data_IF_305921191086
#
_entry.id   IF_305921191086
#
_cell.length_a   1.000
_cell.length_b   1.000
_cell.length_c   1.000
_cell.angle_alpha   90.00
_cell.angle_beta   90.00
_cell.angle_gamma   90.00
#
_symmetry.space_group_name_H-M   'P 1'
#
loop_
_entity.id
_entity.type
_entity.pdbx_description
1 polymer ?
#
# COMPACT_ATOMS: atom_id res chain seq x y z
N UNK A 1 -2.20 17.12 8.41
CA UNK A 1 -3.28 17.27 7.50
C UNK A 1 -4.39 17.94 7.40
N UNK A 2 -5.34 17.58 8.74
CA UNK A 2 -6.24 18.41 8.49
C UNK A 2 -6.75 19.91 8.82
N UNK A 3 -5.79 20.21 9.31
CA UNK A 3 -5.30 21.50 10.14
C UNK A 3 -4.86 22.38 8.63
N UNK A 4 -4.00 21.46 7.89
CA UNK A 4 -3.20 22.12 6.92
C UNK A 4 -4.07 22.31 6.04
N UNK A 5 -5.25 21.81 5.35
CA UNK A 5 -6.13 21.53 4.58
C UNK A 5 -7.36 22.59 5.11
N UNK A 6 -7.86 22.73 6.25
CA UNK A 6 -8.45 23.85 6.68
C UNK A 6 -7.87 25.02 7.14
N UNK A 7 -6.73 25.77 6.83
CA UNK A 7 -5.92 26.39 6.70
C UNK A 7 -5.75 27.30 5.75
N UNK A 8 -5.74 26.60 4.58
CA UNK A 8 -5.57 26.34 2.87
C UNK A 8 -3.93 26.44 2.83
N UNK A 9 -3.23 25.88 3.83
CA UNK A 9 -1.62 25.27 3.45
C UNK A 9 -1.70 23.91 2.81
N UNK A 10 -0.27 23.74 2.25
CA UNK A 10 -0.53 22.86 1.37
C UNK A 10 -0.70 21.49 1.79
N UNK A 11 -1.50 20.83 0.24
CA UNK A 11 -2.32 19.49 0.24
C UNK A 11 -1.18 17.99 0.35
N UNK A 12 -1.21 17.37 1.29
CA UNK A 12 0.01 16.16 1.77
C UNK A 12 0.23 15.55 0.22
N UNK A 13 -0.84 15.03 -0.60
CA UNK A 13 -0.40 15.17 -2.11
C UNK A 13 0.90 13.69 -1.87
N UNK A 14 0.81 12.97 -1.00
CA UNK A 14 2.00 11.81 -1.28
C UNK A 14 1.70 10.28 -1.05
N UNK A 15 0.16 9.89 -0.65
CA UNK A 15 -0.72 8.81 -0.52
C UNK A 15 -1.00 7.87 -1.62
N UNK A 16 -0.51 6.35 -1.95
CA UNK A 16 -0.97 6.28 -2.66
C UNK A 16 -2.30 5.82 -2.94
N UNK A 17 -3.01 5.27 -4.33
CA UNK A 17 -4.50 5.28 -4.20
C UNK A 17 -5.44 4.41 -3.26
N UNK A 18 -4.21 3.12 -2.79
CA UNK A 18 -4.97 2.12 -1.56
C UNK A 18 -5.15 2.74 -0.70
N UNK A 19 -4.45 3.70 0.06
CA UNK A 19 -4.05 4.21 1.08
C UNK A 19 -5.45 5.51 1.15
N UNK A 20 -5.76 6.09 0.09
CA UNK A 20 -6.59 7.39 0.16
C UNK A 20 -8.41 6.68 -0.17
N UNK A 21 -8.18 5.42 -0.54
CA UNK A 21 -9.51 4.75 -0.71
C UNK A 21 -9.91 3.99 0.75
N UNK A 22 -8.85 3.88 1.79
CA UNK A 22 -9.09 3.62 2.82
C UNK A 22 -9.15 4.35 3.57
N UNK A 23 -8.79 5.85 3.80
CA UNK A 23 -9.43 7.09 4.24
C UNK A 23 -10.89 7.39 3.67
N UNK A 24 -11.56 6.71 2.71
CA UNK A 24 -12.54 7.36 2.06
C UNK A 24 -13.54 6.22 2.74
N UNK A 25 -13.43 5.12 2.77
CA UNK A 25 -14.53 3.81 2.97
C UNK A 25 -13.95 3.23 4.25
N UNK A 26 -12.60 3.51 5.06
CA UNK A 26 -12.26 2.25 5.92
C UNK A 26 -12.10 1.21 5.87
N UNK A 27 -12.24 0.09 4.91
CA UNK A 27 -11.89 -1.11 4.40
C UNK A 27 -10.67 -1.05 2.90
N UNK A 28 -10.15 -2.36 3.35
CA UNK A 28 -9.04 -2.39 2.04
C UNK A 28 -9.26 -3.82 1.34
N UNK A 29 -9.45 -3.31 -0.23
CA UNK A 29 -10.05 -4.45 -0.61
C UNK A 29 -8.05 -4.71 -1.30
N UNK A 30 -7.99 -6.12 -0.77
CA UNK A 30 -7.01 -6.85 -0.31
C UNK A 30 -7.04 -7.71 -2.03
N UNK A 31 -7.96 -7.62 -2.65
CA UNK A 31 -8.03 -8.08 -4.36
C UNK A 31 -7.09 -7.17 -4.95
N UNK A 32 -7.64 -6.17 -4.92
CA UNK A 32 -7.20 -4.75 -6.05
C UNK A 32 -5.39 -4.52 -6.03
N UNK A 33 -4.36 -5.11 -4.54
CA UNK A 33 -3.11 -5.21 -4.32
C UNK A 33 -2.29 -5.21 -5.01
N UNK A 34 -1.37 -4.51 -5.10
CA UNK A 34 -0.44 -5.38 -6.38
C UNK A 34 1.47 -5.02 -5.88
N UNK A 35 2.13 -5.11 -6.35
CA UNK A 35 3.15 -4.44 -6.11
C UNK A 35 4.13 -3.44 -6.52
N UNK A 36 3.04 -2.69 -7.39
CA UNK A 36 3.14 -1.37 -7.08
C UNK A 36 3.08 -0.38 -6.16
N UNK A 37 2.10 -0.82 -5.23
CA UNK A 37 1.61 -0.39 -3.91
C UNK A 37 1.99 -0.85 -2.62
N UNK A 38 3.42 -1.27 -2.86
CA UNK A 38 4.28 -2.12 -1.53
C UNK A 38 5.08 -0.49 -1.87
N UNK A 39 5.51 0.06 -0.64
CA UNK A 39 6.20 1.29 -0.69
C UNK A 39 7.62 0.83 0.79
N UNK A 40 7.96 0.10 1.10
CA UNK A 40 9.01 -0.51 1.86
C UNK A 40 10.03 -0.74 1.14
N UNK A 41 11.34 -0.93 1.00
CA UNK A 41 12.55 -0.58 0.40
C UNK A 41 12.75 -2.47 0.47
N UNK A 42 12.61 -2.98 1.45
CA UNK A 42 13.04 -4.39 1.77
C UNK A 42 11.80 -5.20 0.92
N UNK A 43 10.77 -5.46 1.10
CA UNK A 43 9.50 -5.80 0.38
C UNK A 43 9.64 -5.37 -1.22
N UNK A 44 10.18 -4.59 -1.49
CA UNK A 44 10.09 -4.42 -2.97
C UNK A 44 11.47 -5.15 -3.38
N UNK A 45 12.40 -5.05 -2.77
CA UNK A 45 13.60 -5.64 -3.07
C UNK A 45 13.39 -7.57 -3.13
N UNK A 46 12.60 -7.99 -2.49
CA UNK A 46 12.83 -9.23 -1.77
C UNK A 46 11.79 -9.48 -3.20
N UNK A 47 10.77 -8.76 -3.53
CA UNK A 47 9.71 -8.98 -4.98
C UNK A 47 10.39 -9.55 -6.30
N UNK A 48 11.45 -8.23 -5.93
CA UNK A 48 12.41 -8.07 -7.06
C UNK A 48 12.81 -9.41 -7.52
N UNK A 49 13.67 -9.74 -6.38
CA UNK A 49 14.56 -11.28 -6.05
C UNK A 49 13.86 -12.58 -6.64
N UNK A 50 12.27 -12.56 -6.24
CA UNK A 50 11.63 -13.43 -6.27
C UNK A 50 11.26 -13.88 -7.92
N UNK A 51 11.09 -12.60 -8.29
CA UNK A 51 10.26 -12.25 -9.81
C UNK A 51 11.54 -12.50 -10.46
N UNK A 52 12.61 -12.40 -10.38
CA UNK A 52 14.10 -12.40 -10.94
C UNK A 52 14.32 -13.82 -10.71
N UNK A 53 14.41 -14.52 -10.03
CA UNK A 53 14.88 -16.02 -9.34
C UNK A 53 14.87 -17.14 -10.75
N UNK A 54 15.68 -17.77 -11.27
CA UNK A 54 15.18 -18.65 -12.20
C UNK A 54 15.25 -19.85 -11.72
N UNK A 55 15.66 -20.27 -11.04
CA UNK A 55 15.79 -21.64 -10.70
C UNK A 55 14.99 -21.88 -8.77
N UNK A 56 14.40 -23.09 -8.40
CA UNK A 56 14.33 -23.51 -7.17
C UNK A 56 14.85 -22.89 -5.95
N UNK A 57 16.28 -23.36 -6.03
CA UNK A 57 17.54 -23.23 -5.41
C UNK A 57 17.35 -21.35 -5.12
N UNK A 58 17.66 -20.86 -5.61
CA UNK A 58 17.44 -19.32 -5.89
C UNK A 58 16.41 -18.70 -5.44
N UNK A 59 15.56 -19.26 -5.26
CA UNK A 59 14.23 -18.87 -4.43
C UNK A 59 14.76 -19.62 -2.91
N UNK A 60 15.54 -20.23 -3.13
CA UNK A 60 15.41 -20.90 -1.56
C UNK A 60 16.07 -20.15 -0.62
N UNK A 61 17.00 -19.51 -1.25
CA UNK A 61 18.12 -18.44 -0.42
C UNK A 61 17.26 -17.64 0.22
N UNK A 62 15.99 -17.49 -0.20
CA UNK A 62 14.73 -15.71 0.75
C UNK A 62 14.48 -16.70 1.11
N UNK A 63 13.90 -18.09 1.31
CA UNK A 63 12.49 -18.58 1.86
C UNK A 63 12.42 -18.13 3.58
N UNK A 64 13.63 -17.66 4.52
CA UNK A 64 13.04 -17.00 5.27
C UNK A 64 12.11 -15.96 5.63
N UNK A 65 12.65 -14.81 4.29
CA UNK A 65 12.07 -13.86 3.83
C UNK A 65 10.60 -14.26 3.58
N UNK A 66 10.25 -14.81 2.66
CA UNK A 66 8.96 -15.61 2.04
C UNK A 66 8.22 -16.03 3.01
N UNK A 67 8.73 -16.57 4.10
CA UNK A 67 8.14 -17.26 5.42
C UNK A 67 8.35 -16.38 6.40
N UNK A 68 9.04 -15.45 6.07
CA UNK A 68 8.36 -13.97 7.18
C UNK A 68 7.44 -13.55 7.12
N UNK A 69 7.06 -12.91 5.48
CA UNK A 69 6.10 -12.14 4.79
C UNK A 69 4.66 -13.06 5.06
N UNK A 70 4.63 -14.32 5.98
CA UNK A 70 3.58 -15.63 6.07
C UNK A 70 3.11 -16.42 4.79
N UNK A 71 4.41 -16.39 3.90
CA UNK A 71 3.83 -17.45 2.81
C UNK A 71 3.96 -18.93 3.40
N UNK A 72 3.24 -19.58 3.19
CA UNK A 72 3.08 -21.11 3.76
C UNK A 72 3.11 -22.25 3.27
N UNK A 73 2.73 -21.83 2.26
CA UNK A 73 2.88 -23.15 1.06
C UNK A 73 4.20 -23.47 0.73
N UNK A 74 3.99 -24.57 0.00
CA UNK A 74 5.80 -25.15 -0.71
C UNK A 74 6.19 -23.94 -1.79
N UNK A 75 7.48 -23.71 -1.56
CA UNK A 75 8.45 -22.60 -2.23
C UNK A 75 8.42 -23.67 -3.65
N UNK A 76 8.15 -23.12 -4.52
CA UNK A 76 8.20 -23.64 -5.78
C UNK A 76 8.44 -22.24 -6.75
N UNK A 77 9.32 -22.65 -8.26
CA UNK A 77 9.31 -21.86 -9.27
C UNK A 77 7.75 -21.23 -10.06
N UNK A 78 7.51 -22.25 -9.86
CA UNK A 78 5.23 -22.24 -10.25
C UNK A 78 4.72 -21.31 -9.30
N UNK A 79 5.16 -21.00 -7.97
CA UNK A 79 4.09 -20.05 -7.52
C UNK A 79 4.66 -18.74 -6.76
N UNK A 80 5.78 -18.49 -8.08
CA UNK A 80 6.18 -16.88 -7.55
C UNK A 80 4.98 -15.81 -7.16
N UNK A 81 4.19 -15.87 -8.18
CA UNK A 81 2.92 -15.55 -7.97
C UNK A 81 2.07 -15.05 -6.99
N UNK A 82 2.16 -16.14 -6.18
CA UNK A 82 1.73 -16.65 -5.16
C UNK A 82 2.25 -15.86 -3.61
N UNK A 83 3.75 -16.09 -4.11
CA UNK A 83 4.89 -15.32 -2.89
C UNK A 83 4.93 -13.74 -3.03
N UNK A 84 4.67 -13.44 -4.26
CA UNK A 84 4.53 -11.63 -4.11
C UNK A 84 3.37 -11.15 -3.87
N UNK A 85 2.65 -11.63 -3.92
CA UNK A 85 0.91 -11.66 -3.37
C UNK A 85 1.06 -11.94 -1.74
N UNK A 86 1.64 -12.89 -1.25
CA UNK A 86 2.08 -12.95 0.33
C UNK A 86 2.70 -11.75 0.93
N UNK A 87 3.88 -10.94 0.05
CA UNK A 87 3.99 -10.35 0.56
C UNK A 87 4.17 -9.29 0.33
N UNK A 88 2.99 -8.49 -0.58
CA UNK A 88 2.35 -7.61 -1.16
C UNK A 88 1.08 -7.03 0.14
N UNK A 89 0.67 -8.42 0.26
CA UNK A 89 -0.23 -8.34 2.02
C UNK A 89 0.39 -8.23 3.00
N UNK A 90 1.24 -9.06 3.47
CA UNK A 90 2.26 -8.30 4.23
C UNK A 90 3.11 -6.88 4.66
N UNK A 91 3.49 -6.38 3.47
CA UNK A 91 3.60 -5.06 3.65
C UNK A 91 2.68 -4.09 3.87
N UNK A 92 1.24 -4.02 2.89
CA UNK A 92 0.53 -3.28 2.89
C UNK A 92 -0.51 -3.58 4.09
N UNK A 93 -0.44 -4.55 4.91
CA UNK A 93 -1.86 -5.49 5.82
C UNK A 93 -0.83 -4.12 7.31
N UNK A 94 0.47 -4.02 7.46
CA UNK A 94 1.23 -3.46 8.23
C UNK A 94 1.16 -2.11 8.48
N UNK A 95 0.70 -1.29 7.27
CA UNK A 95 0.14 -0.12 7.02
C UNK A 95 -0.98 0.55 7.78
N UNK A 96 -2.43 -0.49 7.78
CA UNK A 96 -3.84 -0.34 8.61
C UNK A 96 -3.59 0.21 9.91
N UNK A 97 -2.64 -0.17 11.10
CA UNK A 97 -3.42 0.65 12.22
C UNK A 97 -2.42 2.12 12.00
N UNK A 98 -1.54 2.43 11.43
CA UNK A 98 -1.45 3.59 11.31
C UNK A 98 -2.35 4.63 10.45
N UNK A 99 -2.81 4.01 9.00
CA UNK A 99 -4.31 4.47 8.36
C UNK A 99 -5.48 4.67 9.47
N UNK A 100 -5.56 3.59 10.05
CA UNK A 100 -6.59 3.67 11.44
C UNK A 100 -7.00 5.26 12.34
N UNK A 101 -5.20 5.13 12.67
CA UNK A 101 -5.09 6.50 13.43
C UNK A 101 -5.07 7.31 12.65
N UNK A 102 -4.44 7.91 11.39
CA UNK A 102 -4.78 8.91 10.67
C UNK A 102 -6.25 9.39 10.00
N UNK A 103 -7.20 8.02 9.90
CA UNK A 103 -8.31 8.31 10.11
C UNK A 103 -9.15 9.03 11.06
N UNK A 104 -8.45 8.31 11.87
CA UNK A 104 -9.45 9.11 13.51
C UNK A 104 -9.11 10.27 13.88
N UNK A 105 -7.56 11.03 13.21
CA UNK A 105 -8.09 12.02 13.71
C UNK A 105 -8.52 13.33 12.52
N UNK A 106 -7.81 12.61 11.62
CA UNK A 106 -8.69 13.55 10.53
C UNK A 106 -10.38 13.48 10.62
N UNK A 107 -11.25 12.52 11.09
CA UNK A 107 -12.52 12.43 11.71
C UNK A 107 -13.18 13.26 12.71
N UNK A 108 -11.75 13.86 13.33
CA UNK A 108 -11.99 15.03 14.79
C UNK A 108 -12.54 16.42 14.11
N UNK A 109 -12.13 16.72 12.78
CA UNK A 109 -12.27 17.95 11.95
C UNK A 109 -13.20 17.88 11.10
N UNK A 110 -14.03 16.41 11.14
CA UNK A 110 -14.81 15.91 9.86
C UNK A 110 -14.67 15.93 8.51
N UNK A 111 -13.33 16.15 8.32
CA UNK A 111 -12.37 15.62 7.18
C UNK A 111 -12.63 14.27 6.16
N UNK A 112 -12.70 13.21 7.37
CA UNK A 112 -13.23 12.02 6.85
C UNK A 112 -14.81 12.19 6.19
N UNK A 113 -15.70 12.61 6.47
CA UNK A 113 -16.70 12.74 5.74
C UNK A 113 -16.79 13.10 4.90
N UNK A 114 -16.57 14.30 4.84
CA UNK A 114 -16.14 14.69 2.96
C UNK A 114 -15.44 14.39 2.49
N UNK A 115 -14.52 13.82 2.73
CA UNK A 115 -13.83 12.62 1.45
C UNK A 115 -14.69 11.45 0.90
N UNK A 116 -15.45 11.15 2.19
CA UNK A 116 -16.43 9.98 1.70
C UNK A 116 -17.81 10.40 0.57
N UNK A 117 -17.98 12.06 1.04
CA UNK A 117 -18.85 12.56 0.65
C UNK A 117 -18.89 13.08 -1.34
N UNK A 118 -17.16 13.46 -1.36
CA UNK A 118 -16.53 13.80 -2.69
C UNK A 118 -15.21 13.43 -2.67
N UNK A 119 -15.05 11.93 -2.73
CA UNK A 119 -13.48 11.98 -3.27
C UNK A 119 -13.46 11.61 -4.07
N UNK A 120 -13.92 12.21 -5.59
CA UNK A 120 -13.01 12.90 -6.37
C UNK A 120 -12.55 14.34 -6.33
N UNK A 121 -12.88 15.05 -5.48
CA UNK A 121 -12.76 16.41 -5.09
C UNK A 121 -11.32 16.19 -4.32
N UNK A 122 -11.87 15.53 -3.91
CA UNK A 122 -10.43 15.69 -2.09
C UNK A 122 -9.34 14.90 -3.02
N UNK A 123 -9.43 13.88 -3.78
CA UNK A 123 -8.75 13.29 -4.09
C UNK A 123 -6.88 13.62 -4.37
N UNK A 124 -6.69 14.86 -5.32
CA UNK A 124 -5.70 15.22 -5.63
C UNK A 124 -4.89 16.03 -4.56
N UNK A 125 -5.96 16.16 -3.29
CA UNK A 125 -5.21 16.72 -2.38
C UNK A 125 -4.16 15.80 -1.32
N UNK A 126 -4.95 14.70 -1.62
CA UNK A 126 -3.72 13.06 -0.76
C UNK A 126 -3.05 12.52 -1.95
N UNK A 127 -3.59 11.89 -2.91
CA UNK A 127 -2.84 11.05 -4.05
C UNK A 127 -1.70 12.07 -4.85
N UNK A 128 -0.52 12.05 -5.04
CA UNK A 128 -0.06 12.53 -6.30
C UNK A 128 -0.49 12.70 -7.57
N UNK A 129 -0.94 13.72 -8.15
CA UNK A 129 -1.33 13.38 -9.80
C UNK A 129 -0.24 12.90 -10.41
N UNK A 130 -0.88 12.44 -11.90
CA UNK A 130 -0.11 11.64 -12.58
C UNK A 130 1.04 13.06 -13.08
N UNK A 131 2.43 13.37 -13.14
CA UNK A 131 2.85 13.84 -13.31
C UNK A 131 3.78 13.75 -15.06
N UNK A 132 2.41 14.01 -15.88
CA UNK A 132 3.00 13.59 -17.40
C UNK A 132 3.90 14.91 -17.82
N UNK A 133 5.30 14.12 -18.07
CA UNK A 133 6.23 14.59 -18.43
C UNK A 133 5.97 14.99 -19.56
N UNK A 134 5.45 16.97 -19.81
CA UNK A 134 5.62 17.66 -21.17
C UNK A 134 7.01 17.30 -22.02
#
# INVERSE_FOLDING_TARGET
MAVSLAQGGPPPAFLKEWCYNFLCTGEVDFHSLSKEDVADLESCLLISRVENSADAQSLMLYADEIVSCGYTSQIKLDSKESIIRAIVLHSTTRLIPMLQHLRKGMELYGLVDQMATNPEACHSLFVPGKITKV
#
